data_IF_173809023708
#
_entry.id   IF_173809023708
#
_cell.length_a   1.000
_cell.length_b   1.000
_cell.length_c   1.000
_cell.angle_alpha   90.00
_cell.angle_beta   90.00
_cell.angle_gamma   90.00
#
_symmetry.space_group_name_H-M   'P 1'
#
loop_
_entity.id
_entity.type
_entity.pdbx_description
1 polymer ?
#
# COMPACT_ATOMS: atom_id res chain seq x y z
N UNK A 1 7.26 -26.77 7.51
CA UNK A 1 6.30 -26.31 7.79
C UNK A 1 6.02 -25.05 7.18
N UNK A 2 5.08 -25.17 6.22
CA UNK A 2 4.26 -23.82 5.60
C UNK A 2 3.55 -23.41 7.11
N UNK A 3 3.86 -21.66 6.70
CA UNK A 3 3.48 -21.28 7.42
C UNK A 3 2.16 -20.19 6.57
N UNK A 4 1.20 -20.63 7.49
CA UNK A 4 -0.13 -19.98 7.13
C UNK A 4 0.19 -18.57 7.44
N UNK A 5 0.61 -17.43 6.46
CA UNK A 5 0.01 -16.12 6.97
C UNK A 5 -1.60 -15.78 6.40
N UNK A 6 -2.28 -15.78 7.45
CA UNK A 6 -2.90 -14.76 7.53
C UNK A 6 -3.67 -14.13 6.22
N UNK A 7 -4.80 -14.53 5.85
CA UNK A 7 -5.76 -14.12 4.60
C UNK A 7 -6.79 -13.33 5.40
N UNK A 8 -6.82 -12.46 6.39
CA UNK A 8 -8.08 -11.30 6.73
C UNK A 8 -8.41 -10.69 5.67
N UNK A 9 -9.63 -11.32 5.10
CA UNK A 9 -10.43 -10.29 4.16
C UNK A 9 -10.31 -9.05 4.67
N UNK A 10 -10.10 -8.77 4.48
CA UNK A 10 -10.06 -6.80 4.46
C UNK A 10 -10.94 -6.18 3.58
N UNK A 11 -12.16 -6.09 4.54
CA UNK A 11 -13.46 -5.12 3.50
C UNK A 11 -12.62 -4.13 2.89
N UNK A 12 -11.68 -4.15 1.98
CA UNK A 12 -11.21 -2.70 1.55
C UNK A 12 -12.60 -1.85 0.57
N UNK A 13 -13.11 -1.24 1.80
CA UNK A 13 -14.06 -0.51 0.96
C UNK A 13 -12.93 1.17 0.13
N UNK A 14 -13.77 1.29 -0.70
CA UNK A 14 -13.31 2.47 -1.75
C UNK A 14 -12.21 3.50 -0.89
N UNK A 15 -11.33 3.60 -1.04
CA UNK A 15 -10.25 4.60 -1.09
C UNK A 15 -10.65 5.51 -2.34
N UNK A 16 -10.37 6.92 -1.78
CA UNK A 16 -10.37 7.64 -3.30
C UNK A 16 -9.27 7.54 -4.09
N UNK A 17 -9.29 7.32 -5.28
CA UNK A 17 -8.63 6.61 -6.22
C UNK A 17 -8.54 7.81 -7.38
N UNK A 18 -7.66 7.50 -8.27
CA UNK A 18 -7.05 8.47 -9.82
C UNK A 18 -7.22 7.97 -10.63
N UNK A 19 -9.10 7.07 -10.44
CA UNK A 19 -9.37 6.72 -12.17
C UNK A 19 -10.42 8.02 -12.32
N UNK A 20 -9.89 8.10 -13.66
CA UNK A 20 -10.69 8.97 -14.56
C UNK A 20 -11.34 8.46 -16.28
N UNK A 21 -12.13 8.31 -16.43
CA UNK A 21 -12.95 8.31 -17.71
C UNK A 21 -12.40 8.84 -19.01
N UNK A 22 -11.63 7.66 -19.88
CA UNK A 22 -11.33 7.82 -20.88
C UNK A 22 -9.56 8.57 -20.93
N UNK A 23 -8.76 8.71 -19.81
CA UNK A 23 -7.98 9.55 -19.40
C UNK A 23 -7.20 8.92 -18.49
N UNK A 24 -5.47 8.42 -18.93
CA UNK A 24 -4.19 7.99 -18.16
C UNK A 24 -4.22 6.56 -19.10
N UNK A 25 -4.01 5.51 -18.01
CA UNK A 25 -2.79 4.21 -18.06
C UNK A 25 -3.86 3.17 -18.03
N UNK A 26 -4.38 2.55 -19.20
CA UNK A 26 -5.18 1.12 -19.10
C UNK A 26 -4.80 0.11 -18.19
N UNK A 27 -5.69 -0.44 -17.52
CA UNK A 27 -5.62 -1.41 -16.81
C UNK A 27 -4.20 -2.22 -16.85
N UNK A 28 -4.26 -2.71 -18.21
CA UNK A 28 -3.57 -3.78 -18.84
C UNK A 28 -1.64 -3.30 -18.64
N UNK A 29 -1.91 -1.93 -19.19
CA UNK A 29 -0.59 -1.20 -19.09
C UNK A 29 -0.06 -0.80 -17.69
N UNK A 30 -0.97 -0.36 -16.36
CA UNK A 30 -1.08 -0.88 -15.00
C UNK A 30 -0.64 -1.87 -14.73
N UNK A 31 -1.33 -2.81 -14.78
CA UNK A 31 -0.61 -4.44 -14.50
C UNK A 31 0.64 -4.75 -15.08
N UNK A 32 1.29 -4.46 -16.40
CA UNK A 32 2.40 -4.66 -16.96
C UNK A 32 3.51 -3.80 -16.48
N UNK A 33 3.23 -2.88 -16.23
CA UNK A 33 4.01 -1.83 -15.42
C UNK A 33 4.44 -2.26 -13.88
N UNK A 34 3.19 -2.67 -13.06
CA UNK A 34 3.64 -2.75 -11.89
C UNK A 34 4.46 -4.48 -11.58
N UNK A 35 4.05 -5.53 -12.64
CA UNK A 35 4.83 -6.42 -12.40
C UNK A 35 6.19 -6.34 -12.71
N UNK A 36 6.97 -4.90 -13.72
CA UNK A 36 7.90 -4.66 -14.46
C UNK A 36 8.79 -3.51 -12.62
N UNK A 37 7.96 -3.36 -12.26
CA UNK A 37 8.45 -2.78 -11.06
C UNK A 37 8.99 -3.42 -10.20
N UNK A 38 8.03 -4.67 -10.06
CA UNK A 38 8.03 -5.82 -9.19
C UNK A 38 9.88 -6.65 -9.44
N UNK A 39 9.39 -7.27 -10.68
CA UNK A 39 10.90 -7.54 -11.40
C UNK A 39 12.38 -7.07 -11.11
N UNK A 40 12.34 -5.86 -11.33
CA UNK A 40 13.40 -5.04 -10.92
C UNK A 40 14.00 -4.59 -9.47
N UNK A 41 12.67 -4.82 -8.72
CA UNK A 41 13.40 -4.42 -7.12
C UNK A 41 13.62 -6.06 -6.72
N UNK A 42 13.59 -6.89 -7.02
CA UNK A 42 13.84 -8.17 -7.11
C UNK A 42 15.34 -8.19 -7.37
N UNK A 43 15.62 -7.79 -8.82
CA UNK A 43 16.96 -7.67 -9.09
C UNK A 43 17.99 -6.80 -7.89
N UNK A 44 16.94 -5.77 -7.70
CA UNK A 44 17.91 -5.20 -6.66
C UNK A 44 17.99 -5.76 -5.18
N UNK A 45 16.56 -6.29 -4.68
CA UNK A 45 17.00 -6.80 -3.71
C UNK A 45 18.43 -7.94 -3.64
N UNK A 46 18.65 -8.92 -5.18
CA UNK A 46 19.36 -9.86 -4.81
C UNK A 46 20.86 -9.06 -4.39
N UNK A 47 21.38 -7.79 -5.61
CA UNK A 47 22.50 -7.11 -4.81
C UNK A 47 22.87 -7.08 -3.87
N UNK A 48 21.73 -6.82 -2.75
CA UNK A 48 21.95 -6.76 -1.59
C UNK A 48 21.84 -7.80 -0.59
N UNK A 49 21.14 -8.86 -0.82
CA UNK A 49 21.46 -10.37 -0.12
C UNK A 49 22.50 -11.17 -0.10
N UNK A 50 23.88 -10.65 -1.15
CA UNK A 50 25.17 -10.98 -1.63
C UNK A 50 26.33 -10.92 -0.79
N UNK A 51 25.76 -9.17 -0.38
CA UNK A 51 26.58 -8.56 0.38
C UNK A 51 27.63 -8.95 1.33
N UNK A 52 28.77 -8.90 1.83
CA UNK A 52 29.33 -9.59 2.64
C UNK A 52 30.80 -8.41 3.16
N UNK A 53 31.66 -8.95 4.10
CA UNK A 53 32.45 -7.98 4.60
C UNK A 53 34.14 -8.64 4.15
N UNK A 54 34.32 -9.43 3.90
CA UNK A 54 35.48 -9.70 3.17
C UNK A 54 35.49 -11.04 2.52
N UNK A 55 36.16 -11.12 1.81
CA UNK A 55 37.27 -12.29 0.69
C UNK A 55 37.59 -13.29 1.79
N UNK A 56 37.76 -14.64 1.68
CA UNK A 56 38.33 -15.59 1.75
C UNK A 56 39.16 -16.45 0.96
N UNK A 57 40.74 -16.61 1.65
CA UNK A 57 41.56 -17.08 0.61
C UNK A 57 42.42 -18.32 1.33
N UNK A 58 42.45 -19.53 0.91
CA UNK A 58 42.76 -20.76 1.62
C UNK A 58 44.39 -21.07 0.41
N UNK A 59 45.46 -21.61 1.08
CA UNK A 59 46.48 -22.55 0.24
C UNK A 59 46.46 -23.75 0.02
N UNK A 60 45.91 -23.81 -0.93
CA UNK A 60 45.95 -25.27 -1.41
C UNK A 60 47.24 -26.04 -2.24
N UNK A 61 48.21 -26.81 -1.24
CA UNK A 61 49.44 -27.89 -2.19
C UNK A 61 48.72 -27.85 -3.60
N UNK A 62 50.11 -27.87 -4.37
CA UNK A 62 49.31 -28.23 -5.72
C UNK A 62 48.53 -27.58 -6.75
N UNK A 63 47.61 -26.51 -6.11
CA UNK A 63 46.72 -25.55 -6.69
C UNK A 63 47.07 -24.31 -6.44
N UNK A 64 47.58 -23.89 -5.37
CA UNK A 64 48.16 -22.23 -4.75
C UNK A 64 46.73 -21.85 -4.41
N UNK A 65 46.73 -20.69 -4.52
CA UNK A 65 45.94 -19.38 -3.75
C UNK A 65 44.52 -19.96 -3.76
N UNK A 66 43.41 -20.44 -3.50
CA UNK A 66 42.12 -20.73 -3.51
C UNK A 66 41.01 -19.70 -3.12
N UNK A 67 40.18 -18.93 -3.80
CA UNK A 67 39.43 -17.95 -3.03
C UNK A 67 37.97 -18.91 -2.71
N UNK A 68 37.50 -19.03 -1.59
CA UNK A 68 36.65 -19.75 -0.93
C UNK A 68 35.62 -19.10 -0.22
N UNK A 69 35.73 -17.89 -0.52
CA UNK A 69 34.50 -16.66 -0.04
C UNK A 69 34.86 -16.02 -0.82
N UNK A 70 34.17 -15.47 -2.35
CA UNK A 70 34.00 -14.25 -2.81
C UNK A 70 33.46 -12.84 -2.23
N UNK A 71 34.88 -11.82 -2.00
CA UNK A 71 34.49 -10.66 -1.89
C UNK A 71 33.42 -9.99 -2.37
N UNK A 72 32.22 -9.44 -1.61
CA UNK A 72 30.94 -9.22 -2.35
C UNK A 72 30.85 -7.34 -1.52
N UNK A 73 31.69 -6.33 -1.99
CA UNK A 73 31.33 -5.02 -1.30
C UNK A 73 30.21 -4.28 -1.76
N UNK A 74 29.46 -3.52 -0.69
CA UNK A 74 28.53 -2.71 -0.83
C UNK A 74 28.85 -1.94 -2.22
N UNK A 75 28.10 -1.82 -3.17
CA UNK A 75 27.88 -0.79 -4.21
C UNK A 75 28.10 0.79 -3.95
N UNK A 76 28.88 1.29 -4.47
CA UNK A 76 28.99 3.10 -4.04
C UNK A 76 27.67 3.73 -4.40
N UNK A 77 26.78 3.28 -4.68
CA UNK A 77 25.56 3.91 -5.21
C UNK A 77 24.23 2.82 -4.66
N UNK A 78 25.00 2.23 -3.28
CA UNK A 78 23.49 1.70 -2.80
C UNK A 78 22.40 2.57 -1.95
N UNK A 79 22.67 3.48 -1.77
CA UNK A 79 21.65 4.94 -1.31
C UNK A 79 20.97 4.78 -2.49
N UNK A 80 21.22 5.07 -3.30
CA UNK A 80 20.19 5.48 -4.84
C UNK A 80 19.58 4.41 -5.11
N UNK A 81 20.17 2.98 -4.85
CA UNK A 81 19.73 1.23 -5.32
C UNK A 81 18.70 1.40 -4.61
N UNK A 82 18.86 1.61 -3.20
CA UNK A 82 17.72 1.55 -2.29
C UNK A 82 16.56 2.58 -2.64
N UNK A 83 16.77 3.88 -2.76
CA UNK A 83 15.87 4.75 -3.11
C UNK A 83 15.20 4.52 -4.00
N UNK A 84 15.54 3.85 -5.36
CA UNK A 84 14.82 3.34 -6.49
C UNK A 84 14.01 1.95 -6.16
N UNK A 85 14.34 1.52 -5.41
CA UNK A 85 13.78 -0.27 -4.89
C UNK A 85 12.24 0.70 -4.25
N UNK A 86 12.50 1.52 -3.17
CA UNK A 86 11.35 2.25 -2.74
C UNK A 86 10.16 2.55 -3.50
N UNK A 87 10.92 3.91 -4.73
CA UNK A 87 10.08 4.33 -6.13
C UNK A 87 9.26 3.15 -6.87
N UNK A 88 10.10 2.08 -7.22
CA UNK A 88 9.26 0.78 -7.34
C UNK A 88 8.18 0.53 -7.21
N UNK A 89 8.67 0.03 -5.44
CA UNK A 89 7.30 -0.37 -4.54
C UNK A 89 6.12 0.94 -4.51
N UNK A 90 6.72 1.76 -4.64
CA UNK A 90 5.71 3.01 -4.31
C UNK A 90 4.72 3.15 -5.93
N UNK A 91 5.19 3.19 -6.63
CA UNK A 91 4.40 3.10 -7.94
C UNK A 91 3.91 1.71 -8.26
N UNK A 92 4.25 0.48 -7.61
CA UNK A 92 3.73 -0.25 -7.87
C UNK A 92 2.30 -0.47 -6.71
N UNK A 93 2.19 0.13 -5.67
CA UNK A 93 1.70 0.12 -4.43
C UNK A 93 0.03 1.36 -5.18
N UNK A 94 0.61 2.33 -5.30
CA UNK A 94 -0.46 2.88 -6.45
C UNK A 94 -0.79 2.49 -7.70
N UNK A 95 -0.51 1.64 -8.28
CA UNK A 95 -1.42 1.23 -9.43
C UNK A 95 -2.22 -0.42 -8.93
N UNK A 96 -1.40 -1.37 -8.35
CA UNK A 96 -2.35 -1.90 -7.39
C UNK A 96 -3.42 -1.69 -6.33
N UNK A 97 -3.61 -0.28 -6.03
CA UNK A 97 -4.84 0.09 -5.08
C UNK A 97 -5.77 0.60 -6.43
N UNK A 98 -5.54 1.11 -7.58
CA UNK A 98 -6.38 2.07 -8.40
C UNK A 98 -6.91 0.84 -9.56
N UNK A 99 -6.22 0.31 -9.18
CA UNK A 99 -6.45 -1.44 -10.47
C UNK A 99 -7.76 -1.89 -8.99
N UNK A 100 -7.33 -2.59 -7.80
CA UNK A 100 -8.39 -3.13 -7.16
C UNK A 100 -9.59 -1.79 -7.04
N UNK A 101 -9.81 -0.86 -6.79
CA UNK A 101 -10.60 0.22 -6.87
C UNK A 101 -11.54 0.17 -7.88
N UNK A 102 -10.97 -0.13 -9.34
CA UNK A 102 -11.65 -0.12 -10.24
C UNK A 102 -12.23 -1.69 -9.98
N UNK A 103 -12.21 -2.34 -9.86
CA UNK A 103 -12.42 -3.68 -9.96
C UNK A 103 -13.80 -3.53 -8.55
N UNK A 104 -13.44 -3.31 -7.59
CA UNK A 104 -14.30 -2.88 -6.55
C UNK A 104 -15.60 -2.05 -6.91
N UNK A 105 -15.64 -0.86 -7.68
CA UNK A 105 -16.36 -0.11 -8.45
C UNK A 105 -17.18 -0.86 -8.93
N UNK A 106 -16.77 -2.03 -10.10
CA UNK A 106 -17.27 -2.72 -11.07
C UNK A 106 -18.46 -3.63 -9.76
N UNK A 107 -17.45 -4.59 -9.45
CA UNK A 107 -18.16 -4.96 -8.16
C UNK A 107 -19.59 -4.86 -7.91
N UNK A 108 -19.34 -3.59 -6.97
CA UNK A 108 -20.07 -2.67 -6.24
C UNK A 108 -21.52 -2.34 -7.44
N UNK A 109 -21.17 -1.92 -8.44
CA UNK A 109 -21.74 -1.08 -9.35
C UNK A 109 -22.92 -3.00 -10.30
N UNK A 110 -22.28 -3.62 -9.84
CA UNK A 110 -22.99 -5.03 -10.72
C UNK A 110 -23.94 -5.35 -9.45
N UNK A 111 -23.13 -5.49 -8.35
CA UNK A 111 -24.02 -5.73 -7.17
C UNK A 111 -25.10 -5.40 -6.71
N UNK A 112 -25.10 -3.77 -6.47
CA UNK A 112 -25.87 -2.49 -6.43
C UNK A 112 -27.18 -3.32 -6.62
N UNK A 113 -28.12 -2.87 -5.36
CA UNK A 113 -30.01 -2.85 -5.51
C UNK A 113 -30.36 -1.57 -5.76
N UNK A 114 -31.75 -1.30 -6.26
CA UNK A 114 -32.25 -0.45 -5.92
C UNK A 114 -32.37 0.35 -4.58
N UNK A 115 -31.72 1.33 -4.23
CA UNK A 115 -31.99 1.41 -3.14
C UNK A 115 -33.82 2.32 -2.68
N UNK A 116 -34.33 1.64 -1.98
CA UNK A 116 -35.96 2.30 -1.45
C UNK A 116 -36.21 2.52 -0.11
N UNK A 117 -34.59 2.91 0.45
CA UNK A 117 -34.62 3.50 1.87
C UNK A 117 -35.69 4.64 1.90
N UNK A 118 -35.22 5.93 0.97
CA UNK A 118 -36.35 7.21 0.83
C UNK A 118 -37.58 6.77 0.37
N UNK A 119 -38.24 5.22 0.29
CA UNK A 119 -39.57 5.40 -0.08
C UNK A 119 -40.48 4.72 1.07
N UNK A 120 -40.76 5.54 1.75
CA UNK A 120 -41.68 5.48 3.19
C UNK A 120 -42.99 4.49 2.78
N UNK A 121 -42.78 3.16 3.03
CA UNK A 121 -43.82 2.17 3.28
C UNK A 121 -44.38 2.31 4.24
N UNK A 122 -46.01 2.80 4.69
CA UNK A 122 -46.61 2.77 6.50
C UNK A 122 -46.34 1.49 6.67
N UNK A 123 -45.75 1.32 8.29
CA UNK A 123 -46.53 0.47 8.91
C UNK A 123 -46.73 0.58 9.78
N UNK A 124 -47.54 -0.63 10.64
CA UNK A 124 -48.22 -0.74 11.73
C UNK A 124 -47.77 -0.06 12.59
N UNK A 125 -48.45 0.72 13.89
CA UNK A 125 -48.38 1.61 14.54
C UNK A 125 -47.22 0.78 16.04
N UNK A 126 -45.97 0.99 15.87
CA UNK A 126 -44.94 1.32 16.94
C UNK A 126 -44.39 1.83 17.67
N UNK A 127 -44.04 2.22 18.81
CA UNK A 127 -43.01 3.57 19.56
C UNK A 127 -41.77 3.54 18.65
N UNK A 128 -41.49 4.97 18.36
CA UNK A 128 -39.98 5.63 17.29
C UNK A 128 -39.15 4.76 18.81
N UNK A 129 -37.75 4.62 18.40
CA UNK A 129 -36.58 4.18 18.73
C UNK A 129 -35.56 5.66 18.62
N UNK A 130 -34.79 6.48 18.93
CA UNK A 130 -34.18 7.50 18.62
C UNK A 130 -33.32 6.66 17.70
N UNK A 131 -33.18 7.30 16.23
CA UNK A 131 -32.12 6.98 15.09
C UNK A 131 -31.33 7.27 15.93
N UNK A 132 -30.18 6.21 16.35
CA UNK A 132 -28.60 6.53 17.02
C UNK A 132 -27.80 6.46 15.34
N UNK A 133 -26.74 7.60 15.30
CA UNK A 133 -26.07 7.47 13.89
C UNK A 133 -25.27 6.24 15.19
N UNK A 134 -24.32 5.10 13.83
CA UNK A 134 -23.09 4.25 14.33
C UNK A 134 -21.66 5.24 14.41
N UNK A 135 -20.86 4.73 15.46
CA UNK A 135 -19.68 5.85 15.31
C UNK A 135 -18.81 5.46 13.68
N UNK A 136 -17.92 6.09 13.69
CA UNK A 136 -17.19 5.96 12.35
C UNK A 136 -15.97 5.48 12.94
N UNK A 137 -15.26 4.70 12.09
CA UNK A 137 -13.79 4.04 11.94
C UNK A 137 -12.44 5.27 11.10
N UNK A 138 -11.54 4.38 11.34
CA UNK A 138 -10.25 4.81 10.77
C UNK A 138 -10.37 4.90 9.32
N UNK A 139 -11.20 3.84 8.34
CA UNK A 139 -12.09 3.74 7.44
C UNK A 139 -12.30 4.76 6.48
N UNK A 140 -13.25 4.98 7.59
CA UNK A 140 -13.84 6.38 7.20
C UNK A 140 -13.23 7.88 7.47
N UNK A 141 -11.90 7.84 8.19
CA UNK A 141 -10.97 8.76 8.41
C UNK A 141 -10.05 9.00 7.00
N UNK A 142 -9.92 7.66 6.40
CA UNK A 142 -9.04 7.45 4.94
C UNK A 142 -9.61 8.26 4.22
N UNK A 143 -10.88 8.00 3.83
CA UNK A 143 -11.70 8.55 2.80
C UNK A 143 -12.24 9.99 3.04
N UNK A 144 -11.53 10.45 3.96
CA UNK A 144 -11.61 11.92 3.96
C UNK A 144 -10.55 12.54 3.41
N UNK A 145 -9.53 12.10 2.91
CA UNK A 145 -7.95 12.11 2.64
C UNK A 145 -8.17 12.40 1.01
N UNK A 146 -7.54 13.34 0.41
CA UNK A 146 -7.62 13.53 -0.92
C UNK A 146 -7.29 12.90 -1.78
N UNK A 147 -6.74 12.49 -3.08
CA UNK A 147 -6.71 11.96 -3.79
C UNK A 147 -4.87 12.03 -3.56
N UNK A 148 -4.52 13.21 -3.76
CA UNK A 148 -3.24 13.64 -3.85
C UNK A 148 -2.36 13.30 -2.66
N UNK A 149 -3.51 13.19 -1.38
CA UNK A 149 -2.58 13.14 -0.04
C UNK A 149 -2.43 11.53 0.42
N UNK A 150 -3.67 10.45 -0.33
CA UNK A 150 -2.95 8.89 -0.75
C UNK A 150 -2.43 8.92 -1.33
N UNK A 151 -1.82 9.44 -2.30
CA UNK A 151 -0.57 9.27 -2.87
C UNK A 151 0.46 9.58 -2.38
N UNK A 152 0.74 10.46 -1.70
CA UNK A 152 1.60 11.34 -0.53
C UNK A 152 1.97 10.29 0.40
N UNK A 153 0.81 9.47 0.95
CA UNK A 153 1.07 8.23 1.58
C UNK A 153 1.79 7.22 1.03
N UNK A 154 0.65 6.91 0.05
CA UNK A 154 1.42 5.53 -0.75
C UNK A 154 3.26 6.12 -0.87
N UNK A 155 3.69 6.86 -1.23
CA UNK A 155 4.76 7.60 -1.47
C UNK A 155 5.59 7.02 -0.21
N UNK A 156 5.31 7.71 0.86
CA UNK A 156 6.23 7.90 2.16
C UNK A 156 5.58 6.55 3.00
N UNK A 157 5.22 6.25 2.69
CA UNK A 157 5.07 4.31 2.93
C UNK A 157 5.62 3.59 2.76
N UNK A 158 5.88 3.45 1.34
CA UNK A 158 7.37 2.50 0.39
C UNK A 158 8.29 2.72 0.87
N UNK A 159 8.95 4.17 0.59
CA UNK A 159 10.08 4.57 1.07
C UNK A 159 10.88 4.55 2.62
N UNK A 160 9.28 4.43 3.79
CA UNK A 160 9.92 4.20 5.13
C UNK A 160 9.98 2.42 5.29
N UNK A 161 9.54 2.07 4.42
CA UNK A 161 9.36 0.28 4.70
C UNK A 161 10.65 0.08 4.01
N UNK A 162 10.96 0.48 3.07
CA UNK A 162 11.78 -0.50 2.11
C UNK A 162 13.27 0.02 2.36
N UNK A 163 13.56 1.17 2.85
CA UNK A 163 14.48 1.86 3.49
C UNK A 163 15.08 1.44 5.07
N UNK A 164 13.54 1.30 5.58
CA UNK A 164 13.85 0.42 7.11
C UNK A 164 14.42 -1.12 7.13
N UNK A 165 14.02 -1.90 5.59
CA UNK A 165 14.28 -2.76 5.55
C UNK A 165 16.13 -3.17 5.45
N UNK A 166 16.55 -2.07 5.19
CA UNK A 166 18.13 -2.05 4.51
C UNK A 166 18.84 -1.40 6.71
N UNK A 167 17.65 -1.13 7.24
CA UNK A 167 19.02 -0.34 8.10
C UNK A 167 18.45 -0.66 9.81
N UNK A 168 17.60 -1.53 10.07
CA UNK A 168 16.61 -1.89 11.25
C UNK A 168 17.17 -3.26 11.40
N UNK A 169 17.29 -3.76 12.53
CA UNK A 169 17.73 -4.61 13.55
C UNK A 169 17.67 -6.09 12.62
N UNK A 170 18.58 -7.21 11.99
CA UNK A 170 18.32 -8.05 11.46
C UNK A 170 19.04 -7.49 9.82
N UNK A 171 18.41 -6.33 9.46
CA UNK A 171 18.91 -6.23 8.29
C UNK A 171 20.62 -6.28 7.61
N UNK A 172 20.80 -6.62 6.10
CA UNK A 172 21.72 -6.52 5.95
C UNK A 172 22.81 -5.64 6.31
N UNK A 173 22.45 -4.28 6.16
CA UNK A 173 23.53 -3.12 7.31
C UNK A 173 24.02 -3.06 8.26
N UNK A 174 23.01 -3.72 9.47
CA UNK A 174 23.20 -4.25 10.47
C UNK A 174 23.95 -5.18 10.83
N UNK A 175 23.50 -6.16 10.53
CA UNK A 175 24.62 -7.12 10.10
C UNK A 175 25.99 -7.31 9.68
N UNK A 176 26.01 -6.68 8.73
CA UNK A 176 27.64 -6.26 7.74
C UNK A 176 28.23 -4.98 8.97
N UNK A 177 27.74 -4.69 9.59
CA UNK A 177 27.95 -3.91 11.11
C UNK A 177 28.60 -4.67 12.36
N UNK A 178 27.80 -5.52 12.80
CA UNK A 178 27.66 -6.41 14.08
C UNK A 178 28.73 -7.26 13.80
N UNK A 179 29.04 -7.74 12.65
CA UNK A 179 30.18 -8.98 12.33
C UNK A 179 31.74 -8.22 11.92
N UNK A 180 31.69 -6.55 11.29
CA UNK A 180 32.97 -6.63 11.21
C UNK A 180 33.70 -6.61 12.21
N UNK A 181 33.41 -5.88 13.30
CA UNK A 181 34.38 -5.65 14.41
C UNK A 181 34.51 -7.24 14.97
N UNK A 182 33.81 -8.24 14.52
CA UNK A 182 34.30 -10.13 15.08
C UNK A 182 34.89 -10.40 14.08
N UNK A 183 35.14 -10.27 13.07
CA UNK A 183 35.82 -11.23 11.97
C UNK A 183 37.20 -11.18 12.33
N UNK A 184 38.26 -12.58 12.58
CA UNK A 184 39.29 -12.68 13.21
C UNK A 184 40.28 -12.52 11.47
N UNK A 185 41.39 -11.98 11.94
CA UNK A 185 42.43 -11.94 10.57
C UNK A 185 43.09 -13.22 9.97
N UNK A 186 42.68 -14.62 10.76
CA UNK A 186 42.78 -16.04 10.39
C UNK A 186 41.79 -16.76 11.12
N UNK A 187 41.31 -17.83 10.41
CA UNK A 187 40.80 -18.55 10.71
C UNK A 187 41.02 -20.35 10.09
N UNK A 188 41.30 -21.16 10.97
CA UNK A 188 41.63 -22.38 10.56
C UNK A 188 40.74 -23.47 9.90
N UNK A 189 40.60 -24.10 8.77
CA UNK A 189 40.11 -25.25 7.92
C UNK A 189 40.42 -26.26 8.06
N UNK A 190 39.71 -27.53 7.72
CA UNK A 190 40.11 -28.79 7.44
C UNK A 190 39.90 -28.97 5.89
N UNK A 191 40.99 -29.17 5.61
CA UNK A 191 41.23 -29.63 3.73
C UNK A 191 41.30 -30.85 3.48
N UNK A 192 42.90 -31.38 4.57
CA UNK A 192 42.74 -32.44 4.31
C UNK A 192 42.51 -33.11 5.44
N UNK A 193 42.14 -34.84 5.97
CA UNK A 193 41.92 -35.15 6.94
C UNK A 193 42.88 -35.28 8.19
N UNK A 194 42.71 -34.69 9.29
CA UNK A 194 44.20 -33.80 10.03
C UNK A 194 44.99 -33.24 10.14
N UNK A 195 44.82 -32.27 8.81
CA UNK A 195 45.48 -31.19 8.58
C UNK A 195 44.53 -29.74 8.85
N UNK A 196 44.94 -28.97 9.86
CA UNK A 196 44.11 -27.50 9.94
C UNK A 196 45.07 -26.29 8.53
N UNK A 197 44.48 -26.00 7.48
CA UNK A 197 45.21 -24.74 7.00
C UNK A 197 44.87 -23.84 7.26
N UNK A 198 45.24 -22.76 6.88
CA UNK A 198 45.01 -21.08 7.88
C UNK A 198 44.01 -20.48 6.10
N UNK A 199 42.86 -19.78 6.69
CA UNK A 199 42.40 -18.89 5.90
C UNK A 199 42.85 -17.89 6.23
N UNK A 200 43.04 -17.08 5.03
CA UNK A 200 43.51 -15.90 5.11
C UNK A 200 42.09 -14.83 4.97
N UNK A 201 42.00 -14.11 5.51
CA UNK A 201 40.53 -13.44 5.41
C UNK A 201 40.90 -11.29 5.43
N UNK A 202 40.39 -11.29 3.88
CA UNK A 202 40.84 -9.98 3.46
C UNK A 202 39.04 -8.85 3.63
N UNK A 203 39.37 -8.21 4.99
CA UNK A 203 38.24 -7.47 5.02
C UNK A 203 38.01 -6.44 4.12
N UNK A 204 36.93 -5.98 3.88
CA UNK A 204 36.93 -4.75 2.58
C UNK A 204 35.95 -3.85 2.78
N UNK A 205 35.58 -3.26 4.04
CA UNK A 205 34.91 -2.28 4.91
C UNK A 205 35.37 -1.94 5.69
N UNK A 206 34.69 -0.56 5.82
CA UNK A 206 35.20 0.23 7.44
C UNK A 206 34.14 -0.14 8.16
N UNK A 207 34.37 0.40 9.44
CA UNK A 207 32.89 1.19 10.49
C UNK A 207 32.79 2.43 10.03
N UNK A 208 33.46 2.92 9.73
CA UNK A 208 33.49 4.51 9.51
C UNK A 208 32.23 4.88 7.94
N UNK A 209 32.76 3.47 6.74
CA UNK A 209 31.99 3.84 5.70
C UNK A 209 30.52 3.19 6.27
N UNK A 210 30.41 1.72 6.76
CA UNK A 210 29.49 1.55 7.16
C UNK A 210 28.29 2.40 7.70
N UNK A 211 29.27 3.23 9.07
CA UNK A 211 28.06 3.45 9.81
C UNK A 211 27.60 5.34 8.87
N UNK A 212 28.49 5.73 7.90
CA UNK A 212 28.02 6.52 7.00
C UNK A 212 26.65 6.05 6.28
N UNK A 213 26.70 5.17 5.42
CA UNK A 213 25.98 4.78 4.75
C UNK A 213 24.80 4.57 6.02
N UNK A 214 24.91 4.02 7.41
CA UNK A 214 23.62 3.84 7.73
C UNK A 214 23.28 5.05 8.15
N UNK A 215 23.98 6.36 8.12
CA UNK A 215 23.45 8.04 8.88
C UNK A 215 22.41 8.19 7.71
N UNK A 216 22.75 8.23 6.38
CA UNK A 216 22.38 8.53 5.14
C UNK A 216 21.15 8.69 4.88
N UNK A 217 20.65 7.17 5.30
CA UNK A 217 19.55 6.17 5.14
C UNK A 217 18.83 6.57 6.36
N UNK A 218 19.46 6.44 7.19
CA UNK A 218 18.41 7.25 8.60
C UNK A 218 17.75 8.32 8.60
N UNK A 219 18.26 9.13 8.32
CA UNK A 219 18.08 10.78 8.11
C UNK A 219 16.79 10.45 6.68
N UNK A 220 17.00 9.99 5.87
CA UNK A 220 16.10 9.73 4.88
C UNK A 220 14.84 9.16 5.74
N UNK A 221 15.08 8.15 5.79
CA UNK A 221 13.98 7.05 6.57
C UNK A 221 12.75 7.98 7.44
N UNK A 222 13.86 8.77 8.34
CA UNK A 222 13.03 9.57 9.39
C UNK A 222 12.39 10.29 8.51
N UNK A 223 12.43 11.15 8.00
CA UNK A 223 12.08 11.77 6.87
C UNK A 223 10.58 11.62 6.31
N UNK A 224 10.72 10.15 5.84
CA UNK A 224 9.29 9.46 5.39
C UNK A 224 8.41 8.74 6.69
N UNK A 225 9.14 8.35 7.40
CA UNK A 225 8.52 8.00 8.55
C UNK A 225 7.63 9.25 9.80
N UNK A 226 8.24 10.40 9.35
CA UNK A 226 7.05 11.41 9.75
C UNK A 226 6.16 11.59 9.01
N UNK A 227 6.19 11.29 7.74
CA UNK A 227 5.21 11.48 7.17
C UNK A 227 4.46 10.71 7.00
N UNK A 228 4.66 9.46 7.20
CA UNK A 228 3.46 8.49 7.82
C UNK A 228 2.98 8.46 8.84
N UNK A 229 3.84 9.15 9.79
CA UNK A 229 2.71 9.35 11.15
C UNK A 229 1.95 10.29 10.97
N UNK A 230 1.82 11.61 10.08
CA UNK A 230 1.33 12.89 10.24
C UNK A 230 -0.07 12.25 9.40
N UNK A 231 0.35 11.24 8.19
CA UNK A 231 -1.11 11.19 7.71
C UNK A 231 -1.57 10.31 9.04
N UNK A 232 -1.52 9.11 9.29
CA UNK A 232 -1.89 8.37 10.36
C UNK A 232 -2.81 9.33 12.13
N UNK A 233 -1.68 10.33 12.17
CA UNK A 233 -2.15 11.15 13.21
C UNK A 233 -3.38 12.23 12.46
N UNK A 234 -3.03 12.71 11.40
CA UNK A 234 -4.88 12.94 11.03
C UNK A 234 -5.87 12.23 11.15
N UNK A 235 -5.83 11.25 10.41
CA UNK A 235 -6.77 9.84 10.26
C UNK A 235 -7.54 9.97 11.12
N UNK A 236 -7.26 9.44 12.79
CA UNK A 236 -6.98 9.02 13.82
C UNK A 236 -7.95 10.98 14.69
N UNK A 237 -7.35 12.26 13.97
CA UNK A 237 -8.19 13.03 14.28
C UNK A 237 -9.15 13.19 14.20
N UNK A 238 -9.25 12.84 12.70
CA UNK A 238 -10.86 13.35 11.39
C UNK A 238 -11.66 12.10 13.14
N UNK A 239 -11.44 10.97 12.45
CA UNK A 239 -12.41 10.25 13.31
C UNK A 239 -12.69 10.51 14.62
N UNK A 240 -11.28 10.69 15.35
CA UNK A 240 -11.80 11.27 17.11
C UNK A 240 -13.16 12.44 16.71
N UNK A 241 -13.14 13.50 15.78
CA UNK A 241 -14.32 14.68 15.87
C UNK A 241 -15.36 14.37 14.66
N UNK A 242 -15.44 13.88 14.23
CA UNK A 242 -16.82 12.90 13.62
C UNK A 242 -17.36 11.77 14.66
N UNK A 243 -16.63 10.96 15.50
CA UNK A 243 -17.58 10.47 16.48
C UNK A 243 -18.07 11.36 17.74
N UNK A 244 -16.99 12.57 18.08
CA UNK A 244 -17.59 13.35 18.77
C UNK A 244 -18.82 13.88 18.50
N UNK A 245 -18.64 14.63 17.20
CA UNK A 245 -20.06 15.08 16.53
C UNK A 245 -21.37 14.17 16.42
N UNK A 246 -20.87 13.13 16.45
CA UNK A 246 -21.87 11.85 16.00
C UNK A 246 -22.35 11.32 17.41
N UNK A 247 -21.70 11.81 18.70
CA UNK A 247 -22.15 11.56 20.11
C UNK A 247 -22.53 12.59 20.55
N UNK A 248 -22.84 13.70 20.22
CA UNK A 248 -23.45 14.67 20.01
C UNK A 248 -24.98 14.85 19.94
N UNK A 249 -25.00 14.48 18.53
CA UNK A 249 -26.16 13.92 17.59
C UNK A 249 -27.07 13.19 18.57
N UNK A 250 -26.47 11.94 18.75
CA UNK A 250 -27.27 10.89 19.38
C UNK A 250 -28.14 11.17 20.51
N UNK A 251 -27.18 12.11 21.85
CA UNK A 251 -27.16 12.72 22.83
C UNK A 251 -28.50 13.40 22.76
N UNK A 252 -28.40 14.42 21.58
CA UNK A 252 -29.63 15.30 20.99
C UNK A 252 -31.18 14.31 20.97
N UNK A 253 -30.76 13.33 19.72
CA UNK A 253 -31.78 12.18 19.41
C UNK A 253 -32.41 11.87 20.43
N UNK A 254 -31.45 11.28 21.80
CA UNK A 254 -32.25 10.65 22.63
C UNK A 254 -32.91 11.32 23.30
N UNK A 255 -32.62 12.76 23.42
CA UNK A 255 -33.69 13.60 24.38
C UNK A 255 -34.73 14.08 23.28
N UNK A 256 -34.41 13.97 22.07
CA UNK A 256 -35.77 14.12 20.95
C UNK A 256 -36.85 13.24 20.85
N UNK A 257 -36.78 12.11 20.96
CA UNK A 257 -36.95 11.27 20.78
C UNK A 257 -38.75 11.28 21.23
N UNK A 258 -38.52 11.27 23.32
CA UNK A 258 -39.71 11.38 24.17
C UNK A 258 -40.40 12.70 23.66
N UNK A 259 -40.36 13.51 22.87
CA UNK A 259 -40.70 14.42 22.00
C UNK A 259 -41.87 14.36 20.60
N UNK A 260 -41.29 13.81 20.05
CA UNK A 260 -42.29 12.87 18.69
C UNK A 260 -42.93 12.17 18.77
N UNK A 261 -43.56 10.93 19.75
CA UNK A 261 -44.09 10.13 19.78
C UNK A 261 -45.67 10.84 19.96
N UNK A 262 -45.68 12.09 20.12
CA UNK A 262 -46.97 12.95 20.31
C UNK A 262 -48.32 12.72 18.95
N UNK A 263 -47.61 12.76 17.48
CA UNK A 263 -48.40 13.00 16.67
C UNK A 263 -48.44 12.55 15.07
N UNK A 264 -48.76 11.41 15.28
CA UNK A 264 -49.23 9.77 13.71
C UNK A 264 -50.62 8.92 13.95
N UNK A 265 -51.23 9.30 13.13
CA UNK A 265 -52.15 8.55 12.90
C UNK A 265 -53.18 8.98 11.37
N UNK A 266 -52.85 10.21 11.15
CA UNK A 266 -53.91 10.19 9.84
C UNK A 266 -53.63 10.65 8.82
N UNK A 267 -52.47 9.85 8.38
CA UNK A 267 -51.61 9.68 6.92
C UNK A 267 -51.31 8.13 6.10
N UNK A 268 -51.87 7.18 6.49
CA UNK A 268 -51.88 6.18 5.99
C UNK A 268 -52.01 5.77 4.47
N UNK A 269 -53.57 6.04 4.06
CA UNK A 269 -54.10 5.72 2.47
C UNK A 269 -53.64 6.48 1.78
N UNK A 270 -53.43 7.48 1.05
CA UNK A 270 -53.05 8.28 -0.05
C UNK A 270 -52.01 8.13 0.27
N UNK A 271 -50.92 7.60 0.57
CA UNK A 271 -48.73 7.54 0.79
C UNK A 271 -48.89 6.32 0.04
N UNK A 272 -49.24 5.12 1.17
CA UNK A 272 -49.27 3.90 0.24
C UNK A 272 -49.18 3.37 -1.51
N UNK A 273 -50.62 4.18 -1.86
CA UNK A 273 -50.46 4.32 -3.70
C UNK A 273 -49.32 5.19 -3.90
N UNK A 274 -48.81 6.12 -3.91
CA UNK A 274 -47.88 7.01 -3.75
C UNK A 274 -46.72 6.57 -4.16
N UNK A 275 -45.90 5.41 -2.79
CA UNK A 275 -45.02 4.87 -2.56
C UNK A 275 -45.01 3.83 -3.31
N UNK A 276 -46.01 3.15 -3.87
CA UNK A 276 -46.15 1.90 -4.46
C UNK A 276 -45.77 2.43 -6.33
N UNK A 277 -46.03 3.70 -6.61
CA UNK A 277 -45.55 3.81 -8.17
C UNK A 277 -44.15 4.87 -8.33
N UNK A 278 -43.97 5.46 -6.95
CA UNK A 278 -42.17 5.68 -6.68
C UNK A 278 -41.43 4.51 -7.01
N UNK A 279 -41.92 3.18 -6.40
CA UNK A 279 -40.86 2.32 -6.11
C UNK A 279 -40.58 1.61 -7.75
N UNK A 280 -41.94 1.20 -8.21
CA UNK A 280 -41.70 1.19 -10.00
C UNK A 280 -41.74 2.21 -10.88
N UNK A 281 -41.40 3.19 -10.43
CA UNK A 281 -40.27 4.20 -11.45
C UNK A 281 -38.82 4.12 -10.52
N UNK A 282 -38.77 4.34 -9.72
CA UNK A 282 -37.37 3.92 -9.55
C UNK A 282 -36.44 2.67 -9.35
N UNK A 283 -37.62 1.19 -9.72
CA UNK A 283 -36.92 0.32 -10.53
C UNK A 283 -36.52 0.24 -11.62
N UNK A 284 -37.30 1.13 -12.38
CA UNK A 284 -37.06 1.59 -13.75
C UNK A 284 -35.87 2.24 -14.39
N UNK A 285 -36.07 3.64 -13.59
CA UNK A 285 -34.36 3.98 -13.87
C UNK A 285 -33.14 3.76 -13.41
N UNK A 286 -33.08 2.78 -12.03
CA UNK A 286 -32.06 1.66 -11.49
C UNK A 286 -31.50 0.94 -12.25
N UNK A 287 -32.09 1.04 -13.36
CA UNK A 287 -31.17 -0.43 -13.85
C UNK A 287 -30.56 0.11 -15.21
N UNK A 288 -31.26 1.47 -16.07
CA UNK A 288 -30.43 2.71 -16.79
C UNK A 288 -29.10 2.98 -16.11
N UNK A 289 -29.60 3.93 -15.09
CA UNK A 289 -28.22 4.18 -14.36
C UNK A 289 -27.48 3.33 -13.96
N UNK A 290 -27.71 2.02 -13.85
CA UNK A 290 -26.64 0.87 -12.95
C UNK A 290 -25.90 0.72 -14.68
N UNK A 291 -26.28 0.60 -15.50
CA UNK A 291 -25.85 0.46 -17.17
C UNK A 291 -24.85 1.32 -17.30
N UNK A 292 -25.25 2.46 -17.08
CA UNK A 292 -24.50 3.82 -17.42
C UNK A 292 -23.26 3.40 -16.34
N UNK A 293 -23.29 3.37 -15.10
CA UNK A 293 -22.71 3.80 -13.80
C UNK A 293 -21.54 2.59 -14.45
N UNK A 294 -21.72 0.81 -15.09
CA UNK A 294 -20.81 0.43 -15.44
C UNK A 294 -20.36 0.56 -16.59
N UNK A 295 -20.70 1.62 -17.65
CA UNK A 295 -19.80 1.76 -19.12
C UNK A 295 -19.27 2.61 -18.85
N UNK A 296 -19.24 3.73 -17.81
CA UNK A 296 -18.45 4.62 -17.35
C UNK A 296 -17.45 4.29 -16.26
N UNK A 297 -17.60 3.26 -15.29
CA UNK A 297 -16.33 3.12 -14.76
C UNK A 297 -15.46 1.86 -15.38
N UNK A 298 -16.33 1.01 -16.64
CA UNK A 298 -15.64 0.71 -17.60
C UNK A 298 -14.76 1.48 -18.28
N UNK A 299 -14.80 2.14 -18.72
CA UNK A 299 -13.97 3.42 -19.34
C UNK A 299 -12.99 4.03 -18.53
N UNK A 300 -13.27 4.12 -17.42
CA UNK A 300 -11.82 4.82 -16.46
C UNK A 300 -10.80 3.82 -16.52
N UNK A 301 -9.50 4.84 -16.48
CA UNK A 301 -7.93 4.53 -16.61
C UNK A 301 -7.53 5.54 -15.78
N UNK A 302 -6.32 5.26 -14.79
CA UNK A 302 -5.14 5.74 -13.79
C UNK A 302 -4.91 6.69 -14.62
N UNK A 303 -5.43 7.67 -14.10
CA UNK A 303 -4.56 9.36 -13.73
C UNK A 303 -3.73 9.23 -13.54
N UNK A 304 -1.96 9.49 -13.70
CA UNK A 304 -0.96 9.59 -12.98
C UNK A 304 -0.72 10.73 -12.15
N UNK A 305 -0.41 10.04 -11.36
CA UNK A 305 0.10 11.18 -10.11
C UNK A 305 1.50 11.90 -10.59
N UNK A 306 1.97 13.02 -10.61
CA UNK A 306 3.46 13.33 -10.84
C UNK A 306 4.29 12.73 -9.88
N UNK A 307 4.09 11.88 -8.41
CA UNK A 307 5.41 11.19 -7.95
C UNK A 307 5.71 10.09 -9.03
N UNK A 308 4.37 9.81 -9.55
CA UNK A 308 4.48 8.54 -9.58
C UNK A 308 5.21 8.29 -11.27
N UNK A 309 4.93 9.63 -12.19
CA UNK A 309 5.63 9.80 -13.48
C UNK A 309 6.43 9.75 -13.86
N UNK A 310 7.75 9.67 -13.78
CA UNK A 310 9.15 9.01 -13.59
C UNK A 310 9.33 7.71 -13.22
N UNK A 311 8.27 7.01 -12.66
CA UNK A 311 8.78 5.64 -12.79
C UNK A 311 7.84 4.72 -13.41
N UNK A 312 6.78 5.56 -13.87
CA UNK A 312 6.15 4.75 -15.40
C UNK A 312 6.62 5.03 -16.73
N UNK A 313 7.13 6.49 -16.94
CA UNK A 313 7.87 7.31 -18.22
C UNK A 313 9.12 5.53 -18.34
N UNK A 314 9.90 5.66 -17.63
CA UNK A 314 10.85 4.51 -17.13
C UNK A 314 10.47 3.09 -18.49
N UNK A 315 8.93 2.37 -17.92
CA UNK A 315 8.59 0.78 -18.62
C UNK A 315 8.25 1.97 -20.00
N UNK A 316 7.53 2.89 -19.84
CA UNK A 316 6.53 3.51 -21.51
C UNK A 316 7.52 3.53 -22.50
N UNK A 317 9.06 3.76 -21.96
CA UNK A 317 9.74 4.46 -23.05
C UNK A 317 10.58 2.88 -23.64
N UNK A 318 10.50 1.97 -23.00
CA UNK A 318 11.12 0.56 -23.98
C UNK A 318 9.99 -0.20 -25.03
N UNK A 319 9.14 0.17 -25.13
CA UNK A 319 7.80 -0.35 -25.90
C UNK A 319 8.81 0.00 -27.59
N UNK A 320 8.89 -0.73 -28.10
CA UNK A 320 9.17 -0.50 -29.87
C UNK A 320 7.97 -0.15 -29.84
N UNK A 321 8.14 1.38 -30.46
CA UNK A 321 6.63 1.94 -31.10
C UNK A 321 6.10 1.09 -32.16
N UNK A 322 5.16 1.15 -32.43
CA UNK A 322 4.21 0.89 -33.55
C UNK A 322 5.15 1.27 -35.19
N UNK A 323 5.86 0.88 -35.75
CA UNK A 323 7.24 0.66 -36.94
C UNK A 323 6.00 1.45 -37.66
N UNK A 324 6.17 2.52 -37.86
CA UNK A 324 5.91 3.34 -39.97
C UNK A 324 6.28 2.12 -40.53
N UNK A 325 4.88 1.65 -40.84
CA UNK A 325 5.22 0.88 -42.60
C UNK A 325 3.55 1.41 -42.84
#
# INVERSE_FOLDING_TARGET
MYSEHNNKHKLLIMKKNSLTPNKGLSLSQAQSISNLCYQKSIEITKKFESINNATKIVEIEGKGEVEIVKGRPIPSNVVDLIKEKAELHACQAFLMENIKAKDEMLLNAKNATVDLSGIEIPEPWVNEDPVILPPVNEDWGWEQLSVSEINEFIEAEAYAAHIGQFIHGGSVLNELREELPNIPDIEWMVIKDGEKSPVMIKIHHTSEQLLHIHEQLAELHRVYEQKVNYFKAKVKNLVTKENARIAKINADAQANAEKINKDRYEKYEVEYAKATEKMKTAKAKFEQERQRAIEEIASMRIEVDPRFVKTIDMFLGNSPGPGCV
#
